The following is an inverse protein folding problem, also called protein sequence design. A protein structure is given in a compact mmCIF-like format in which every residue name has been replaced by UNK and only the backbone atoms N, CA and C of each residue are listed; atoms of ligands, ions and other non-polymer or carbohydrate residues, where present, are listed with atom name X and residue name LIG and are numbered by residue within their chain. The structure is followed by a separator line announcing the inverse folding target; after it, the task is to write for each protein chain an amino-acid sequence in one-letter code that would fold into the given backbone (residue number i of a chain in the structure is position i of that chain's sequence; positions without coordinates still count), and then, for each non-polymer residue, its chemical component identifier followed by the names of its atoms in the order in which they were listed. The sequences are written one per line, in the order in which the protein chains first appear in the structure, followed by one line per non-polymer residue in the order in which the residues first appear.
data_IF_069557030357
#
_entry.id   IF_069557030357
#
_cell.length_a   1.000
_cell.length_b   1.000
_cell.length_c   1.000
_cell.angle_alpha   90.00
_cell.angle_beta   90.00
_cell.angle_gamma   90.00
#
_symmetry.space_group_name_H-M   'P 1'
#
loop_
_entity.id
_entity.type
_entity.pdbx_description
1 polymer ?
#
# COMPACT_ATOMS: atom_id res chain seq x y z
N UNK A 1 23.43 -85.74 -53.71
CA UNK A 1 24.31 -85.39 -53.23
C UNK A 1 25.41 -84.07 -53.92
N UNK A 2 24.92 -83.05 -53.52
CA UNK A 2 25.52 -82.48 -52.54
C UNK A 2 26.81 -82.18 -52.35
N UNK A 3 27.62 -80.74 -52.42
CA UNK A 3 27.52 -79.86 -52.03
C UNK A 3 28.67 -78.79 -52.78
N UNK A 4 28.75 -77.47 -53.07
CA UNK A 4 29.85 -76.82 -53.39
C UNK A 4 30.25 -75.85 -52.02
N UNK A 5 31.96 -76.09 -51.92
CA UNK A 5 32.74 -75.70 -50.55
C UNK A 5 32.77 -74.47 -50.97
N UNK A 6 31.38 -73.22 -50.33
CA UNK A 6 32.27 -71.63 -50.28
C UNK A 6 33.89 -71.17 -49.96
N UNK A 7 33.71 -70.17 -50.80
CA UNK A 7 34.89 -69.56 -50.67
C UNK A 7 35.10 -68.46 -48.98
N UNK A 8 36.18 -68.62 -48.72
CA UNK A 8 36.38 -68.51 -47.19
C UNK A 8 36.70 -67.12 -47.35
N UNK A 9 35.92 -65.87 -46.99
CA UNK A 9 36.64 -64.76 -46.77
C UNK A 9 36.95 -64.52 -45.55
N UNK A 10 38.47 -63.89 -45.23
CA UNK A 10 39.16 -63.05 -44.33
C UNK A 10 40.38 -63.17 -44.60
N UNK A 11 40.69 -62.05 -44.81
CA UNK A 11 41.99 -61.54 -44.82
C UNK A 11 41.65 -59.79 -44.29
N UNK A 12 41.85 -59.62 -42.98
CA UNK A 12 41.86 -58.80 -42.16
C UNK A 12 42.44 -57.54 -43.23
N UNK A 13 41.90 -56.30 -43.83
CA UNK A 13 42.81 -55.43 -44.42
C UNK A 13 43.23 -54.27 -43.52
N UNK A 14 44.39 -53.85 -43.96
CA UNK A 14 45.39 -53.26 -42.94
C UNK A 14 45.09 -51.69 -42.50
N UNK A 15 45.07 -50.60 -42.03
CA UNK A 15 44.00 -49.44 -41.90
C UNK A 15 46.06 -48.30 -42.04
N UNK A 16 45.19 -47.43 -42.88
CA UNK A 16 46.41 -45.96 -42.80
C UNK A 16 46.55 -45.58 -41.41
N UNK A 17 47.66 -45.03 -41.51
CA UNK A 17 47.71 -43.95 -40.01
C UNK A 17 47.13 -42.88 -39.55
N UNK A 18 47.06 -42.04 -41.01
CA UNK A 18 46.76 -40.98 -40.89
C UNK A 18 45.28 -40.83 -40.27
N UNK A 19 44.57 -41.80 -40.79
CA UNK A 19 42.83 -42.13 -40.99
C UNK A 19 42.39 -42.85 -39.37
N UNK A 20 43.31 -43.39 -38.60
CA UNK A 20 43.16 -43.74 -37.57
C UNK A 20 43.42 -42.77 -36.41
N UNK A 21 44.59 -42.32 -36.05
CA UNK A 21 45.43 -40.77 -35.53
C UNK A 21 44.09 -39.50 -35.99
N UNK A 22 43.34 -39.26 -36.82
CA UNK A 22 42.36 -38.37 -37.30
C UNK A 22 40.82 -38.94 -36.66
N UNK A 23 40.72 -40.53 -37.02
CA UNK A 23 39.09 -40.89 -36.34
C UNK A 23 39.55 -41.35 -34.86
N UNK A 24 40.84 -40.78 -34.38
CA UNK A 24 41.02 -40.66 -32.75
C UNK A 24 40.68 -39.81 -32.19
N UNK A 25 41.36 -38.29 -32.94
CA UNK A 25 41.34 -36.97 -32.84
C UNK A 25 39.65 -36.74 -32.40
N UNK A 26 38.67 -37.27 -32.87
CA UNK A 26 37.15 -37.36 -32.47
C UNK A 26 37.16 -37.59 -31.36
N UNK A 27 37.84 -38.28 -30.63
CA UNK A 27 37.96 -38.92 -28.98
C UNK A 27 36.51 -39.70 -29.06
N UNK A 28 35.63 -39.79 -30.21
CA UNK A 28 34.74 -41.28 -30.02
C UNK A 28 35.65 -42.32 -30.46
N UNK A 29 37.27 -42.34 -30.07
CA UNK A 29 37.84 -43.70 -30.48
C UNK A 29 37.39 -44.70 -31.61
N UNK A 30 37.07 -44.40 -32.81
CA UNK A 30 36.85 -44.82 -33.81
C UNK A 30 38.23 -45.22 -34.42
N UNK A 31 39.38 -44.63 -34.10
CA UNK A 31 40.46 -45.48 -34.51
C UNK A 31 40.96 -46.53 -33.74
N UNK A 32 40.57 -46.83 -32.70
CA UNK A 32 40.84 -48.05 -31.85
C UNK A 32 39.66 -49.35 -32.42
N UNK A 33 38.11 -48.31 -33.20
CA UNK A 33 37.43 -50.12 -33.62
C UNK A 33 37.89 -50.47 -35.27
N UNK A 34 38.33 -48.92 -35.48
CA UNK A 34 39.01 -49.33 -36.79
C UNK A 34 39.75 -50.60 -37.11
N UNK A 35 41.12 -50.52 -36.05
CA UNK A 35 42.28 -51.54 -35.62
C UNK A 35 41.47 -52.57 -35.01
N UNK A 36 39.87 -52.94 -34.75
CA UNK A 36 39.45 -54.08 -34.40
C UNK A 36 39.54 -54.43 -32.77
N UNK A 37 40.25 -52.98 -32.54
CA UNK A 37 40.63 -53.16 -30.55
C UNK A 37 39.46 -53.12 -30.22
N UNK A 38 38.15 -53.73 -29.91
CA UNK A 38 37.11 -53.18 -29.37
C UNK A 38 37.42 -52.56 -27.71
N UNK A 39 37.67 -53.80 -26.98
CA UNK A 39 38.41 -53.19 -25.31
C UNK A 39 38.74 -51.75 -25.29
N UNK A 40 40.33 -51.98 -26.20
CA UNK A 40 40.57 -50.21 -25.74
C UNK A 40 39.61 -49.32 -26.66
N UNK A 41 38.73 -49.56 -27.22
CA UNK A 41 37.77 -48.41 -27.47
C UNK A 41 37.12 -48.36 -26.68
N UNK A 42 36.36 -49.18 -25.60
CA UNK A 42 35.10 -48.87 -24.74
C UNK A 42 36.35 -48.63 -23.60
N UNK A 43 37.28 -48.85 -22.87
CA UNK A 43 38.06 -48.70 -21.95
C UNK A 43 38.70 -47.04 -22.37
N UNK A 44 39.08 -46.76 -23.15
CA UNK A 44 39.36 -45.28 -23.07
C UNK A 44 37.99 -44.30 -23.91
N UNK A 45 37.33 -45.32 -24.35
CA UNK A 45 36.14 -44.30 -24.39
C UNK A 45 35.32 -43.79 -22.91
N UNK A 46 35.43 -45.12 -22.06
CA UNK A 46 35.12 -44.81 -20.76
C UNK A 46 35.95 -43.86 -19.82
N UNK A 47 37.27 -43.20 -20.08
CA UNK A 47 37.95 -42.39 -19.73
C UNK A 47 37.84 -41.24 -20.00
N UNK A 48 37.82 -40.84 -21.58
CA UNK A 48 36.75 -39.98 -22.11
C UNK A 48 35.88 -39.59 -21.66
N UNK A 49 35.00 -40.30 -21.77
CA UNK A 49 33.61 -39.72 -20.89
C UNK A 49 33.60 -39.55 -19.29
N UNK A 50 33.96 -39.87 -18.52
CA UNK A 50 34.71 -39.65 -17.36
C UNK A 50 35.23 -38.28 -17.67
N UNK A 51 36.50 -38.02 -18.19
CA UNK A 51 37.16 -36.81 -18.01
C UNK A 51 36.07 -35.23 -18.52
N UNK A 52 35.01 -35.58 -20.23
CA UNK A 52 34.44 -35.17 -20.45
C UNK A 52 32.88 -34.38 -19.12
N UNK A 53 32.41 -35.39 -18.73
CA UNK A 53 31.45 -35.47 -16.87
C UNK A 53 32.52 -34.70 -16.32
N UNK A 54 33.56 -34.93 -15.86
CA UNK A 54 34.46 -33.87 -15.09
C UNK A 54 34.59 -32.83 -14.81
N UNK A 55 34.69 -32.39 -16.34
CA UNK A 55 34.99 -31.11 -16.59
C UNK A 55 33.70 -30.09 -16.76
N UNK A 56 32.47 -30.66 -16.93
CA UNK A 56 31.12 -30.60 -16.94
C UNK A 56 30.99 -30.49 -15.22
N UNK A 57 30.77 -31.00 -14.67
CA UNK A 57 30.21 -31.58 -13.29
C UNK A 57 31.16 -30.62 -12.29
N UNK A 58 32.27 -30.65 -12.08
CA UNK A 58 32.80 -31.31 -10.50
C UNK A 58 34.05 -30.35 -10.29
N UNK A 59 35.05 -30.09 -10.99
CA UNK A 59 36.03 -29.12 -11.17
C UNK A 59 36.45 -28.52 -11.67
N UNK A 60 36.29 -27.26 -12.18
CA UNK A 60 36.81 -26.27 -13.51
C UNK A 60 38.62 -25.58 -13.13
N UNK A 61 38.94 -26.47 -13.56
CA UNK A 61 40.59 -26.08 -12.99
C UNK A 61 40.92 -26.26 -14.75
N UNK A 62 42.16 -25.16 -15.05
CA UNK A 62 42.65 -25.25 -15.91
C UNK A 62 43.71 -26.13 -16.03
N UNK A 63 43.67 -27.06 -15.10
CA UNK A 63 44.29 -28.64 -14.97
C UNK A 63 44.16 -29.54 -16.04
N UNK A 64 42.86 -29.36 -15.58
CA UNK A 64 41.97 -30.69 -16.24
C UNK A 64 41.47 -30.45 -17.68
N UNK A 65 41.76 -28.72 -17.78
CA UNK A 65 41.48 -28.41 -19.91
C UNK A 65 43.21 -29.08 -20.10
N UNK A 66 44.14 -29.33 -19.77
CA UNK A 66 45.83 -29.59 -20.07
C UNK A 66 45.40 -30.77 -19.67
N UNK A 67 44.91 -31.66 -19.01
CA UNK A 67 44.75 -33.19 -18.88
C UNK A 67 44.07 -33.55 -20.16
N UNK A 68 43.04 -32.70 -20.79
CA UNK A 68 41.69 -33.75 -21.47
C UNK A 68 42.52 -33.32 -22.90
N UNK A 69 43.42 -32.12 -22.96
CA UNK A 69 44.52 -32.21 -23.94
C UNK A 69 45.76 -32.93 -24.52
N UNK A 70 46.51 -33.19 -23.03
CA UNK A 70 47.60 -33.98 -22.90
C UNK A 70 47.12 -35.49 -23.15
N UNK A 71 45.35 -36.08 -22.84
CA UNK A 71 44.51 -37.12 -23.36
C UNK A 71 44.53 -37.28 -24.37
N UNK A 72 44.11 -36.30 -25.24
CA UNK A 72 43.85 -36.26 -26.73
C UNK A 72 45.27 -36.53 -27.65
N UNK A 73 45.76 -35.35 -27.32
CA UNK A 73 47.09 -35.42 -28.04
C UNK A 73 47.63 -37.13 -28.22
N UNK A 74 47.52 -37.55 -26.57
CA UNK A 74 47.73 -39.20 -26.29
C UNK A 74 46.95 -40.40 -27.23
N UNK A 75 45.86 -39.81 -28.01
CA UNK A 75 44.91 -41.10 -28.05
C UNK A 75 45.58 -41.09 -29.48
N UNK A 76 45.91 -39.28 -29.82
CA UNK A 76 46.06 -39.53 -31.77
C UNK A 76 47.44 -40.02 -31.80
N UNK A 77 48.57 -40.37 -31.06
CA UNK A 77 49.72 -40.45 -30.57
C UNK A 77 49.78 -42.01 -30.63
N UNK A 78 49.00 -42.66 -29.60
CA UNK A 78 49.07 -43.80 -29.61
C UNK A 78 48.06 -45.05 -30.64
N UNK A 79 47.14 -44.28 -31.11
CA UNK A 79 46.23 -44.76 -32.26
C UNK A 79 47.13 -44.77 -33.63
N UNK A 80 48.13 -43.55 -33.73
CA UNK A 80 49.19 -43.39 -34.36
C UNK A 80 50.26 -44.57 -34.56
N UNK A 81 50.80 -44.93 -34.04
CA UNK A 81 51.86 -45.99 -33.07
C UNK A 81 51.45 -47.56 -33.37
N UNK A 82 49.99 -47.48 -32.92
CA UNK A 82 49.61 -48.97 -33.38
C UNK A 82 49.07 -49.10 -34.78
N UNK A 83 49.12 -48.06 -35.33
CA UNK A 83 48.82 -48.32 -36.97
C UNK A 83 50.24 -48.30 -37.58
N UNK A 84 51.30 -47.79 -36.76
CA UNK A 84 52.92 -47.98 -37.21
C UNK A 84 53.15 -49.33 -37.70
N UNK A 85 52.68 -50.48 -36.10
CA UNK A 85 53.54 -51.71 -35.79
C UNK A 85 52.67 -52.33 -37.36
N UNK A 86 51.40 -52.52 -37.63
CA UNK A 86 50.59 -53.56 -38.73
C UNK A 86 51.32 -53.48 -39.97
N UNK A 87 52.69 -53.37 -40.52
CA UNK A 87 52.84 -53.30 -41.63
C UNK A 87 53.12 -54.88 -42.42
N UNK A 88 51.86 -54.82 -43.67
CA UNK A 88 52.54 -55.39 -44.99
C UNK A 88 51.58 -54.91 -46.00
N UNK A 89 51.53 -54.41 -47.25
CA UNK A 89 51.18 -54.18 -48.15
C UNK A 89 49.86 -52.85 -47.93
N UNK A 90 50.42 -51.85 -48.84
CA UNK A 90 49.45 -50.57 -49.36
C UNK A 90 48.53 -50.33 -50.61
N UNK A 91 47.35 -50.35 -51.10
CA UNK A 91 46.75 -49.45 -52.36
C UNK A 91 46.38 -48.31 -52.17
N UNK A 92 46.66 -47.57 -52.41
CA UNK A 92 46.58 -46.02 -52.62
C UNK A 92 45.24 -45.67 -52.68
N UNK A 93 44.42 -46.20 -53.03
CA UNK A 93 42.78 -46.12 -53.21
C UNK A 93 42.34 -46.36 -51.68
N UNK A 94 42.64 -47.30 -50.91
CA UNK A 94 41.97 -47.15 -49.74
C UNK A 94 42.26 -46.04 -48.85
N UNK A 95 43.44 -45.95 -49.07
CA UNK A 95 44.22 -44.52 -47.78
C UNK A 95 43.11 -43.54 -48.84
N UNK A 96 42.30 -43.17 -49.29
CA UNK A 96 41.62 -41.60 -49.84
C UNK A 96 40.37 -42.17 -49.26
N UNK A 97 39.45 -43.35 -49.29
CA UNK A 97 38.62 -43.45 -48.88
C UNK A 97 38.38 -43.62 -47.41
N UNK A 98 39.43 -43.93 -46.82
CA UNK A 98 39.44 -43.76 -45.45
C UNK A 98 39.54 -42.41 -44.50
N UNK A 99 40.57 -41.56 -45.03
CA UNK A 99 40.83 -39.91 -45.32
C UNK A 99 39.49 -39.34 -44.64
N UNK A 100 38.82 -39.75 -45.88
CA UNK A 100 37.40 -39.27 -46.65
C UNK A 100 36.36 -39.62 -45.12
N UNK A 101 36.41 -40.53 -45.08
CA UNK A 101 35.33 -40.98 -44.20
C UNK A 101 36.04 -40.32 -42.50
N UNK A 102 37.27 -40.34 -42.14
CA UNK A 102 37.84 -39.59 -40.75
C UNK A 102 37.53 -37.98 -40.90
N UNK A 103 37.65 -37.20 -42.12
CA UNK A 103 37.69 -36.07 -42.49
C UNK A 103 35.90 -35.55 -42.62
N UNK A 104 35.16 -36.88 -43.03
CA UNK A 104 33.41 -36.70 -43.42
C UNK A 104 33.14 -37.16 -41.58
N UNK A 105 33.95 -37.32 -40.43
CA UNK A 105 33.52 -37.86 -39.25
C UNK A 105 33.89 -35.94 -38.62
N UNK A 106 35.26 -35.78 -38.36
CA UNK A 106 35.91 -34.63 -37.96
C UNK A 106 34.89 -33.10 -38.55
N UNK A 107 35.06 -33.48 -39.49
CA UNK A 107 33.93 -31.67 -39.81
C UNK A 107 33.20 -31.39 -39.75
N UNK A 108 32.17 -32.56 -39.58
CA UNK A 108 30.65 -32.06 -38.84
C UNK A 108 30.73 -31.71 -37.26
N UNK A 109 31.57 -32.36 -36.68
CA UNK A 109 31.88 -32.29 -34.96
C UNK A 109 32.21 -30.68 -35.37
N UNK A 110 33.50 -30.65 -35.49
CA UNK A 110 33.83 -29.06 -35.70
C UNK A 110 33.14 -28.10 -36.08
N UNK A 111 32.38 -28.46 -37.18
CA UNK A 111 31.35 -27.26 -37.50
C UNK A 111 30.19 -27.38 -36.92
N UNK A 112 29.46 -28.43 -35.80
CA UNK A 112 28.46 -28.08 -35.36
C UNK A 112 28.97 -27.03 -34.25
N UNK A 113 30.46 -27.37 -33.47
CA UNK A 113 30.85 -27.02 -32.21
C UNK A 113 31.12 -25.48 -32.24
N UNK A 114 31.54 -24.98 -33.97
CA UNK A 114 31.42 -23.45 -34.25
C UNK A 114 30.21 -23.19 -34.49
N UNK A 115 29.67 -23.56 -35.19
CA UNK A 115 27.93 -22.84 -34.99
C UNK A 115 27.85 -22.46 -33.28
N UNK A 116 27.58 -23.36 -32.82
CA UNK A 116 27.02 -23.19 -31.60
C UNK A 116 27.59 -22.63 -30.58
N UNK A 117 28.81 -22.14 -30.80
CA UNK A 117 30.32 -21.07 -30.30
C UNK A 117 29.59 -19.54 -30.93
N UNK A 118 29.21 -19.48 -32.01
CA UNK A 118 28.62 -18.27 -32.82
C UNK A 118 27.70 -17.76 -32.28
N UNK A 119 26.52 -19.00 -32.19
CA UNK A 119 25.20 -18.55 -31.76
C UNK A 119 25.26 -18.58 -30.22
N UNK A 120 25.68 -18.92 -29.18
CA UNK A 120 26.39 -18.50 -27.76
C UNK A 120 26.94 -16.79 -28.19
N UNK A 121 27.93 -16.89 -28.68
CA UNK A 121 28.13 -15.23 -28.40
C UNK A 121 27.02 -14.16 -29.39
N UNK A 122 26.34 -14.69 -29.56
CA UNK A 122 25.20 -14.02 -30.50
C UNK A 122 24.26 -13.60 -29.36
N UNK A 123 23.85 -14.65 -28.50
CA UNK A 123 22.68 -14.68 -27.46
C UNK A 123 23.58 -14.28 -26.09
N UNK A 124 25.09 -14.21 -25.45
CA UNK A 124 25.80 -13.21 -24.66
C UNK A 124 25.52 -12.01 -25.04
N UNK A 125 25.58 -11.33 -26.15
CA UNK A 125 25.53 -10.26 -27.04
C UNK A 125 24.05 -9.46 -26.61
N UNK A 126 22.92 -10.24 -26.99
CA UNK A 126 21.80 -9.81 -26.65
C UNK A 126 21.32 -9.69 -25.05
N UNK A 127 21.73 -10.31 -24.34
CA UNK A 127 21.67 -10.59 -22.93
C UNK A 127 22.34 -9.64 -22.34
N UNK A 128 23.58 -9.04 -22.99
CA UNK A 128 24.81 -8.14 -22.30
C UNK A 128 24.21 -6.74 -22.65
N UNK A 129 22.96 -6.67 -23.90
CA UNK A 129 22.56 -5.41 -24.04
C UNK A 129 21.35 -5.48 -23.63
N UNK A 130 20.44 -6.34 -23.06
CA UNK A 130 19.29 -6.03 -22.32
C UNK A 130 19.77 -5.86 -21.13
N UNK A 131 20.93 -6.03 -20.43
CA UNK A 131 21.08 -5.54 -19.08
C UNK A 131 21.90 -4.08 -19.14
N UNK A 132 22.36 -3.37 -20.47
CA UNK A 132 22.64 -2.06 -20.45
C UNK A 132 21.36 -1.22 -20.31
N UNK A 133 20.32 -1.89 -21.26
CA UNK A 133 18.88 -1.10 -21.25
C UNK A 133 18.15 -1.62 -20.47
N UNK A 134 18.38 -2.11 -19.24
CA UNK A 134 17.48 -2.36 -18.13
C UNK A 134 16.56 -3.36 -17.97
N UNK A 135 16.45 -4.06 -19.15
CA UNK A 135 15.64 -5.03 -19.66
C UNK A 135 15.43 -6.68 -19.33
N UNK A 136 14.64 -7.00 -18.03
CA UNK A 136 15.03 -8.32 -17.92
C UNK A 136 13.76 -9.73 -18.71
N UNK A 137 12.83 -9.09 -19.37
CA UNK A 137 12.03 -9.95 -20.28
C UNK A 137 13.31 -10.09 -21.23
N UNK A 138 13.76 -9.16 -22.07
CA UNK A 138 14.63 -9.57 -22.96
C UNK A 138 15.48 -10.78 -22.96
N UNK A 139 16.28 -10.22 -21.61
CA UNK A 139 17.65 -11.48 -21.27
C UNK A 139 17.33 -12.52 -20.50
N UNK A 140 16.01 -12.83 -19.91
CA UNK A 140 15.15 -13.91 -20.13
C UNK A 140 14.90 -14.65 -21.67
N UNK A 141 14.55 -13.79 -22.49
CA UNK A 141 14.07 -14.90 -23.68
C UNK A 141 15.38 -14.87 -24.23
N UNK A 142 16.35 -14.08 -24.84
CA UNK A 142 17.30 -14.62 -25.40
C UNK A 142 18.09 -15.96 -24.31
N UNK A 143 17.88 -16.16 -22.83
CA UNK A 143 18.61 -17.44 -22.12
C UNK A 143 17.53 -18.54 -22.67
N UNK A 144 16.21 -18.27 -22.92
CA UNK A 144 15.05 -19.30 -23.13
C UNK A 144 15.97 -20.14 -24.58
N UNK A 145 16.79 -19.63 -25.07
CA UNK A 145 17.12 -20.10 -26.05
C UNK A 145 18.43 -21.31 -26.28
N UNK A 146 19.24 -20.89 -24.51
CA UNK A 146 20.45 -21.89 -24.05
C UNK A 146 19.59 -23.28 -23.84
N UNK A 147 20.28 -24.07 -24.79
CA UNK A 147 19.94 -25.65 -24.56
C UNK A 147 21.18 -26.33 -24.24
N UNK A 148 21.24 -28.14 -23.92
CA UNK A 148 22.13 -28.58 -23.76
C UNK A 148 23.27 -28.71 -24.46
N UNK A 149 23.25 -28.34 -25.90
CA UNK A 149 24.59 -28.20 -26.57
C UNK A 149 25.51 -26.74 -26.20
N UNK A 150 25.04 -25.71 -25.70
CA UNK A 150 25.26 -24.33 -25.30
C UNK A 150 26.29 -24.48 -24.48
N UNK A 151 25.87 -25.14 -23.29
CA UNK A 151 26.55 -25.57 -21.73
C UNK A 151 27.65 -26.36 -22.48
N UNK A 152 27.86 -26.99 -22.92
CA UNK A 152 28.86 -28.30 -23.40
C UNK A 152 30.00 -27.40 -24.43
N UNK A 153 29.67 -26.17 -25.50
CA UNK A 153 30.41 -25.74 -25.96
C UNK A 153 30.79 -24.15 -25.38
N UNK A 154 30.23 -23.52 -24.21
CA UNK A 154 30.43 -22.08 -24.04
C UNK A 154 29.91 -22.13 -22.63
N UNK A 155 30.41 -22.89 -21.78
CA UNK A 155 30.11 -22.73 -19.80
C UNK A 155 30.31 -21.90 -19.59
N UNK A 156 31.30 -20.97 -20.09
CA UNK A 156 31.36 -19.90 -18.93
C UNK A 156 30.52 -18.50 -18.72
N UNK A 157 29.55 -18.60 -20.55
CA UNK A 157 28.90 -17.60 -21.13
C UNK A 157 27.45 -18.58 -20.29
N UNK A 158 26.77 -19.55 -20.41
CA UNK A 158 25.89 -19.83 -19.78
C UNK A 158 26.03 -20.45 -17.86
N UNK A 159 27.35 -19.79 -17.18
CA UNK A 159 26.94 -19.54 -16.00
C UNK A 159 26.82 -18.09 -15.41
N UNK A 160 27.06 -17.20 -16.73
CA UNK A 160 27.02 -15.80 -16.66
C UNK A 160 25.25 -15.41 -16.88
N UNK A 161 24.80 -16.40 -17.60
CA UNK A 161 23.40 -16.14 -17.98
C UNK A 161 22.47 -17.17 -17.02
N UNK A 162 22.91 -17.59 -16.45
CA UNK A 162 22.22 -18.62 -15.15
C UNK A 162 22.20 -17.30 -13.79
N UNK A 163 23.55 -16.82 -14.11
CA UNK A 163 23.53 -15.71 -12.69
C UNK A 163 22.38 -14.50 -13.42
N UNK A 164 22.03 -14.05 -14.36
CA UNK A 164 21.34 -13.17 -15.26
C UNK A 164 19.96 -13.62 -14.88
N UNK A 165 19.35 -14.95 -15.02
CA UNK A 165 18.33 -15.29 -15.23
C UNK A 165 17.73 -15.30 -13.07
N UNK A 166 18.94 -15.50 -12.72
CA UNK A 166 18.20 -15.84 -10.89
C UNK A 166 18.47 -14.19 -10.44
N UNK A 167 19.23 -13.15 -11.03
CA UNK A 167 18.75 -11.58 -10.90
C UNK A 167 17.38 -11.00 -11.46
N UNK A 168 17.01 -11.55 -12.59
CA UNK A 168 15.74 -10.87 -13.29
C UNK A 168 14.47 -11.07 -12.92
N UNK A 169 15.14 -12.76 -12.35
CA UNK A 169 13.55 -13.47 -11.28
C UNK A 169 13.12 -12.53 -10.24
N UNK A 170 14.16 -12.41 -9.57
CA UNK A 170 14.44 -11.42 -8.18
C UNK A 170 13.94 -10.49 -8.76
N UNK A 171 13.87 -9.59 -9.07
CA UNK A 171 13.84 -8.09 -10.16
C UNK A 171 12.56 -8.41 -10.15
N UNK A 172 11.89 -9.07 -10.88
CA UNK A 172 10.32 -9.49 -11.24
C UNK A 172 9.67 -9.34 -10.15
N UNK A 173 9.93 -10.39 -9.56
CA UNK A 173 9.33 -10.35 -7.79
C UNK A 173 9.05 -9.61 -7.31
N UNK A 174 10.28 -8.99 -7.12
CA UNK A 174 10.11 -7.31 -6.50
C UNK A 174 9.66 -6.33 -7.46
N UNK A 175 9.35 -6.31 -8.20
CA UNK A 175 8.54 -4.95 -9.28
C UNK A 175 6.90 -5.98 -9.35
N UNK A 176 6.42 -6.88 -9.06
CA UNK A 176 5.28 -7.48 -8.65
C UNK A 176 4.95 -7.03 -7.48
N UNK A 177 5.73 -7.20 -5.91
CA UNK A 177 5.59 -6.73 -5.05
C UNK A 177 5.53 -5.33 -4.54
N UNK A 178 6.41 -4.49 -5.91
CA UNK A 178 6.04 -3.13 -5.84
C UNK A 178 4.92 -2.59 -6.56
N UNK A 179 4.61 -3.70 -7.26
CA UNK A 179 2.66 -2.71 -7.88
C UNK A 179 1.96 -3.12 -7.01
N UNK A 180 2.03 -4.33 -6.23
CA UNK A 180 0.82 -4.54 -4.87
C UNK A 180 1.10 -3.53 -4.28
N UNK A 181 2.49 -2.87 -4.12
CA UNK A 181 2.07 -1.76 -2.79
C UNK A 181 1.33 -0.67 -3.64
N UNK A 182 1.74 -0.19 -5.31
CA UNK A 182 0.57 0.62 -5.34
C UNK A 182 -0.83 0.66 -5.54
N UNK A 183 -1.24 -1.17 -5.21
CA UNK A 183 -2.82 -1.17 -4.96
C UNK A 183 -3.12 -1.08 -3.75
N UNK A 184 -2.06 -0.82 -2.54
CA UNK A 184 -2.36 -0.76 -0.99
C UNK A 184 -1.65 -1.56 -0.23
N UNK A 185 -0.87 -2.59 -0.98
CA UNK A 185 0.00 -3.32 0.40
C UNK A 185 1.45 -2.66 0.54
N UNK A 186 1.22 -1.90 1.52
CA UNK A 186 2.68 -1.48 2.63
C UNK A 186 3.37 -2.79 3.01
N UNK A 187 2.97 -3.83 3.28
CA UNK A 187 3.70 -4.69 3.20
C UNK A 187 5.14 -5.46 2.05
N UNK A 188 3.75 -5.49 1.01
CA UNK A 188 4.84 -5.77 -0.24
C UNK A 188 5.85 -4.83 -0.93
N UNK A 189 5.03 -3.66 -0.63
CA UNK A 189 6.10 -1.96 -0.77
C UNK A 189 7.14 -2.54 0.02
N UNK A 190 7.50 -2.61 0.85
CA UNK A 190 8.71 -3.02 1.48
C UNK A 190 9.40 -3.95 1.49
N UNK A 191 8.25 -5.29 1.21
CA UNK A 191 9.11 -6.57 0.49
C UNK A 191 9.77 -6.08 -1.17
N UNK A 192 9.47 -5.04 -1.69
CA UNK A 192 9.87 -4.92 -3.24
C UNK A 192 11.33 -3.78 -3.11
N UNK A 193 11.10 -3.51 -2.35
CA UNK A 193 12.01 -2.55 -1.99
C UNK A 193 13.35 -2.97 -1.41
N UNK A 194 13.46 -4.13 -0.37
CA UNK A 194 14.34 -4.85 0.34
C UNK A 194 14.67 -5.49 -1.14
N UNK A 195 13.70 -5.91 -1.82
CA UNK A 195 14.27 -7.47 -2.76
C UNK A 195 15.24 -6.82 -3.87
N UNK A 196 14.94 -5.66 -4.67
CA UNK A 196 15.68 -4.54 -5.27
C UNK A 196 16.78 -4.18 -4.80
N UNK A 197 16.93 -4.37 -3.69
CA UNK A 197 18.12 -3.57 -2.49
C UNK A 197 19.41 -4.57 -2.55
N UNK A 198 18.53 -6.26 -2.16
CA UNK A 198 19.17 -7.33 -2.12
C UNK A 198 20.22 -8.04 -3.60
N UNK A 199 19.50 -7.56 -4.56
CA UNK A 199 19.63 -7.68 -5.90
C UNK A 199 21.32 -6.50 -6.22
N UNK A 200 21.01 -5.88 -6.24
CA UNK A 200 21.83 -4.63 -5.88
C UNK A 200 23.31 -4.72 -5.35
N UNK A 201 23.03 -5.37 -4.07
CA UNK A 201 23.93 -5.87 -3.10
C UNK A 201 24.54 -7.24 -3.52
N UNK A 202 23.47 -7.68 -4.36
CA UNK A 202 24.53 -9.54 -4.60
C UNK A 202 25.59 -9.42 -6.03
N UNK A 203 24.55 -8.56 -6.70
CA UNK A 203 24.91 -9.08 -8.34
C UNK A 203 25.14 -7.80 -8.88
N UNK A 204 26.23 -7.85 -9.34
CA UNK A 204 27.71 -6.93 -9.85
C UNK A 204 26.78 -6.96 -11.24
N UNK A 205 26.61 -5.54 -12.08
CA UNK A 205 26.23 -5.63 -13.48
C UNK A 205 24.86 -5.50 -13.35
N UNK A 206 24.07 -5.47 -12.39
CA UNK A 206 22.42 -5.91 -12.83
C UNK A 206 21.92 -4.19 -12.32
N UNK A 207 22.04 -3.31 -11.82
CA UNK A 207 21.96 -2.15 -11.26
C UNK A 207 21.02 -1.65 -12.15
N UNK A 208 21.58 -1.51 -13.77
CA UNK A 208 20.39 -1.10 -14.47
C UNK A 208 18.62 -1.55 -14.32
N UNK A 209 18.46 -2.81 -14.24
CA UNK A 209 17.82 -3.49 -14.45
C UNK A 209 17.03 -3.19 -12.96
N UNK A 210 17.41 -2.75 -11.71
CA UNK A 210 17.19 -2.65 -10.87
C UNK A 210 15.94 -1.81 -10.39
N UNK A 211 16.99 -0.24 -11.45
CA UNK A 211 16.73 0.65 -11.89
C UNK A 211 15.36 1.06 -12.56
N UNK A 212 15.51 0.31 -13.07
CA UNK A 212 14.22 0.08 -14.67
C UNK A 212 12.72 -0.58 -13.90
N UNK A 213 12.93 -0.99 -12.97
CA UNK A 213 11.94 -1.91 -12.38
C UNK A 213 11.91 -0.44 -11.08
N UNK A 214 12.40 0.16 -10.39
CA UNK A 214 11.89 1.03 -9.26
C UNK A 214 11.62 2.27 -10.06
N UNK A 215 12.00 2.63 -11.51
CA UNK A 215 11.61 3.57 -12.37
C UNK A 215 10.13 3.48 -12.96
N UNK A 216 10.14 2.20 -13.36
CA UNK A 216 8.35 1.66 -13.58
C UNK A 216 7.33 1.47 -12.25
N UNK A 217 8.07 1.57 -11.17
CA UNK A 217 7.32 2.01 -9.55
C UNK A 217 6.60 3.16 -9.51
N UNK A 218 7.96 4.35 -9.95
CA UNK A 218 7.78 5.71 -9.91
C UNK A 218 7.13 6.48 -10.60
N UNK A 219 6.88 6.10 -12.25
CA UNK A 219 6.11 6.47 -12.73
C UNK A 219 4.39 5.83 -12.87
N UNK A 220 4.20 4.73 -12.11
CA UNK A 220 3.12 4.81 -11.69
C UNK A 220 2.66 5.10 -10.54
N UNK A 221 2.91 6.13 -9.95
CA UNK A 221 2.34 7.32 -8.68
C UNK A 221 2.01 8.47 -9.57
N UNK A 222 0.73 8.95 -9.37
CA UNK A 222 -0.17 8.26 -8.77
C UNK A 222 -0.85 7.07 -8.37
N UNK A 223 -1.24 6.46 -7.79
CA UNK A 223 -1.80 5.03 -7.56
C UNK A 223 -3.44 5.74 -8.01
N UNK A 224 -4.36 4.72 -8.39
CA UNK A 224 -6.12 5.05 -8.63
C UNK A 224 -6.62 5.85 -7.36
N UNK A 225 -6.58 5.12 -6.01
CA UNK A 225 -6.84 5.90 -5.04
C UNK A 225 -5.73 6.84 -4.32
N UNK A 226 -6.33 8.12 -4.14
CA UNK A 226 -5.50 8.97 -3.40
C UNK A 226 -5.52 8.95 -2.13
N UNK A 227 -5.93 8.14 -0.76
CA UNK A 227 -5.36 7.85 0.04
C UNK A 227 -4.49 6.64 -0.19
N UNK A 228 -4.32 5.84 -1.21
CA UNK A 228 -3.08 4.73 -1.15
C UNK A 228 -2.36 5.89 -1.59
N UNK A 229 -2.26 6.40 -2.34
CA UNK A 229 -1.05 7.47 -3.10
C UNK A 229 -0.42 8.02 -1.14
N UNK A 230 -1.18 8.31 -0.84
CA UNK A 230 -0.70 9.07 0.62
C UNK A 230 0.27 8.06 0.76
N UNK A 231 -0.81 6.95 1.60
CA UNK A 231 0.18 5.91 2.42
C UNK A 231 1.11 5.23 1.61
N UNK A 232 1.39 5.12 0.25
CA UNK A 232 2.91 4.91 -0.14
C UNK A 232 3.71 6.25 -0.55
N UNK A 233 3.12 7.34 -0.77
CA UNK A 233 4.22 8.86 -0.58
C UNK A 233 4.77 8.87 0.82
N UNK A 234 4.23 8.15 1.90
CA UNK A 234 4.58 8.30 3.29
C UNK A 234 5.59 7.06 3.70
N UNK A 235 5.44 6.23 3.06
CA UNK A 235 6.45 5.38 3.22
C UNK A 235 7.40 5.43 2.80
N UNK A 236 7.78 6.21 1.71
CA UNK A 236 8.54 6.22 0.93
C UNK A 236 9.47 7.68 1.53
N UNK A 237 8.37 8.28 2.20
CA UNK A 237 9.06 9.76 2.63
C UNK A 237 9.77 9.23 4.17
N UNK A 238 9.57 7.92 4.86
CA UNK A 238 10.15 7.33 6.30
C UNK A 238 11.09 6.95 5.79
N UNK A 239 11.69 6.41 4.16
CA UNK A 239 12.84 6.07 4.29
C UNK A 239 14.33 6.60 4.80
N UNK A 240 15.02 6.29 5.14
CA UNK A 240 16.35 6.46 5.59
C UNK A 240 17.61 6.98 4.37
N UNK A 241 18.02 8.17 3.78
CA UNK A 241 18.60 8.52 2.75
C UNK A 241 19.72 7.26 2.67
N UNK A 242 19.83 6.82 1.39
CA UNK A 242 21.01 5.55 1.24
C UNK A 242 22.19 6.09 0.32
N UNK A 243 22.00 6.95 -0.07
CA UNK A 243 23.12 7.78 -0.96
C UNK A 243 22.98 6.46 -2.80
N UNK A 244 21.98 6.21 -2.58
CA UNK A 244 21.17 4.93 -3.12
C UNK A 244 20.20 5.18 -4.19
N UNK A 245 20.40 4.23 -6.15
CA UNK A 245 19.58 4.86 -6.68
C UNK A 245 18.44 4.49 -6.13
N UNK A 246 17.63 4.49 -5.20
CA UNK A 246 16.33 4.67 -4.65
C UNK A 246 16.04 6.22 -3.76
N UNK A 247 16.74 6.83 -3.77
CA UNK A 247 16.85 8.39 -3.08
C UNK A 247 16.28 9.05 -4.31
N UNK A 248 16.13 8.57 -5.61
CA UNK A 248 15.25 9.32 -6.71
C UNK A 248 13.59 9.29 -6.10
N UNK A 249 13.10 8.82 -5.35
CA UNK A 249 11.59 8.49 -4.76
C UNK A 249 11.33 9.36 -4.19
N UNK A 250 12.81 10.08 -4.02
CA UNK A 250 11.85 12.09 -3.29
C UNK A 250 11.77 12.70 -3.76
N UNK A 251 11.60 12.79 -5.22
CA UNK A 251 11.19 13.98 -6.21
C UNK A 251 9.86 13.37 -6.34
N UNK A 252 9.99 12.23 -6.74
CA UNK A 252 8.69 12.02 -7.24
C UNK A 252 7.78 12.45 -5.91
N UNK A 253 7.81 11.79 -5.02
CA UNK A 253 7.04 12.29 -3.69
C UNK A 253 6.59 13.84 -3.83
N UNK A 254 7.68 14.43 -3.29
CA UNK A 254 7.89 15.67 -3.67
C UNK A 254 6.55 16.48 -4.65
N UNK A 255 5.92 16.01 -5.75
CA UNK A 255 5.21 16.15 -6.65
C UNK A 255 4.20 15.52 -6.39
N UNK A 256 3.87 14.34 -6.33
CA UNK A 256 2.54 13.50 -6.03
C UNK A 256 1.90 13.64 -4.74
N UNK A 257 2.65 13.36 -3.87
CA UNK A 257 2.10 13.89 -2.55
C UNK A 257 1.38 14.86 -2.22
N UNK A 258 1.56 16.01 -2.90
CA UNK A 258 0.27 17.27 -2.40
C UNK A 258 -0.75 17.10 -2.83
N UNK A 259 -1.33 16.75 -4.09
CA UNK A 259 -2.05 16.84 -4.53
C UNK A 259 -2.85 15.39 -4.21
N UNK A 260 -2.37 14.30 -3.82
CA UNK A 260 -3.16 12.98 -2.87
C UNK A 260 -3.64 13.15 -1.72
N UNK A 261 -2.66 14.49 -0.77
CA UNK A 261 -3.43 15.06 0.11
C UNK A 261 -4.74 15.56 0.74
N UNK A 262 -4.66 16.26 -0.68
CA UNK A 262 -6.23 17.41 -0.86
C UNK A 262 -6.99 16.61 -1.08
N UNK A 263 -6.62 15.18 -2.42
CA UNK A 263 -7.83 14.58 -2.93
C UNK A 263 -8.43 13.49 -1.92
N UNK A 264 -7.25 12.99 -1.03
CA UNK A 264 -7.90 12.28 0.15
C UNK A 264 -8.76 13.02 1.03
N UNK A 265 -8.61 14.03 1.50
CA UNK A 265 -8.79 15.13 2.11
C UNK A 265 -10.37 15.76 2.06
N UNK A 266 -10.27 15.72 0.70
CA UNK A 266 -11.78 15.90 0.11
C UNK A 266 -12.63 14.74 0.22
N UNK A 267 -12.44 13.44 -0.01
CA UNK A 267 -13.09 12.00 -0.12
C UNK A 267 -13.18 12.13 1.52
N UNK A 268 -12.85 12.40 2.85
CA UNK A 268 -13.13 11.74 3.89
C UNK A 268 -13.98 12.72 3.98
N UNK A 269 -13.78 14.36 3.62
CA UNK A 269 -14.79 15.27 3.70
C UNK A 269 -16.34 15.01 3.13
N UNK A 270 -16.24 14.45 1.80
CA UNK A 270 -17.29 14.11 1.16
C UNK A 270 -18.47 12.97 2.33
N UNK A 271 -17.46 12.02 2.70
CA UNK A 271 -18.47 10.72 3.21
C UNK A 271 -18.53 11.33 5.04
N UNK A 272 -18.42 12.68 5.45
CA UNK A 272 -18.41 12.52 7.03
C UNK A 272 -17.48 12.03 7.73
N UNK A 273 -16.46 12.25 7.47
CA UNK A 273 -15.21 11.08 8.41
C UNK A 273 -14.47 12.86 8.21
N UNK A 274 -14.91 13.47 9.31
CA UNK A 274 -14.38 14.66 9.40
C UNK A 274 -12.86 14.81 10.15
N UNK A 275 -12.83 13.71 10.81
CA UNK A 275 -11.10 14.11 11.72
C UNK A 275 -10.52 13.33 10.36
N UNK A 276 -10.85 12.44 9.64
CA UNK A 276 -9.46 12.35 8.92
C UNK A 276 -9.16 13.30 7.56
N UNK A 277 -10.58 13.85 7.42
CA UNK A 277 -10.25 14.80 6.42
C UNK A 277 -9.44 16.11 6.70
N UNK A 278 -9.63 16.39 8.21
CA UNK A 278 -8.78 17.33 8.52
C UNK A 278 -7.22 17.08 9.05
N UNK A 279 -7.44 15.83 9.21
CA UNK A 279 -5.65 15.39 9.19
C UNK A 279 -4.92 15.46 8.11
N UNK A 280 -5.38 14.95 6.85
CA UNK A 280 -5.09 14.98 5.77
C UNK A 280 -4.60 16.56 5.07
N UNK A 281 -5.46 17.09 5.25
CA UNK A 281 -5.31 18.78 4.81
C UNK A 281 -4.18 19.19 6.03
N UNK A 282 -4.14 19.16 7.20
CA UNK A 282 -3.20 19.27 8.52
C UNK A 282 -1.43 18.93 7.82
N UNK A 283 -1.85 17.70 7.61
CA UNK A 283 -0.43 17.28 7.07
C UNK A 283 0.13 17.44 5.42
N UNK A 284 -1.10 18.32 4.94
CA UNK A 284 -0.49 18.98 3.80
C UNK A 284 0.38 20.72 4.54
N UNK A 285 -0.41 20.83 5.26
CA UNK A 285 0.17 22.18 5.90
C UNK A 285 1.43 22.16 6.59
N UNK A 286 1.68 20.99 7.03
CA UNK A 286 2.96 21.08 8.17
C UNK A 286 4.41 20.36 6.99
N UNK A 287 3.26 19.81 5.79
CA UNK A 287 4.85 18.71 5.14
C UNK A 287 5.03 19.69 4.30
N UNK A 288 4.19 20.72 3.27
CA UNK A 288 4.01 21.57 2.41
C UNK A 288 3.73 22.73 2.26
N UNK A 289 4.40 23.72 3.32
CA UNK A 289 3.30 24.95 3.68
C UNK A 289 3.65 25.56 2.52
N UNK A 290 4.50 25.77 1.83
CA UNK A 290 4.63 26.71 0.67
C UNK A 290 4.35 25.78 -0.86
N UNK A 291 3.13 24.98 -0.90
CA UNK A 291 2.88 24.34 -1.90
C UNK A 291 1.20 24.96 -2.55
N UNK A 292 1.26 25.21 -3.52
CA UNK A 292 0.23 26.23 -4.18
C UNK A 292 -1.34 25.75 -3.71
N UNK A 293 -1.12 24.16 -3.19
CA UNK A 293 -2.83 23.81 -2.48
C UNK A 293 -2.84 24.08 -1.21
N UNK A 294 -1.91 24.81 -0.54
CA UNK A 294 -1.73 25.03 1.23
C UNK A 294 -3.46 25.60 1.42
N UNK A 295 -3.82 26.60 0.43
CA UNK A 295 -4.86 27.87 0.67
C UNK A 295 -6.43 26.90 0.38
N UNK A 296 -6.17 25.71 -0.24
CA UNK A 296 -7.41 25.12 -0.59
C UNK A 296 -7.74 23.99 0.97
N UNK A 297 -6.34 23.41 1.38
CA UNK A 297 -6.40 22.55 2.39
C UNK A 297 -6.50 23.70 3.92
N UNK A 298 -6.17 24.78 3.66
CA UNK A 298 -6.47 25.51 5.18
C UNK A 298 -8.26 25.54 4.95
N UNK A 299 -9.05 25.93 3.87
CA UNK A 299 -10.13 25.66 4.03
C UNK A 299 -10.83 24.66 4.40
N UNK A 300 -10.51 23.22 3.71
CA UNK A 300 -10.98 21.89 4.07
C UNK A 300 -10.56 21.74 5.33
N UNK A 301 -9.38 21.72 6.01
CA UNK A 301 -9.05 21.90 7.69
C UNK A 301 -10.10 22.44 8.33
N UNK A 302 -10.42 23.89 7.95
CA UNK A 302 -11.43 24.54 8.57
C UNK A 302 -12.94 24.56 8.88
N UNK A 303 -13.51 23.78 7.09
CA UNK A 303 -14.68 22.89 6.93
C UNK A 303 -14.72 22.11 8.45
N UNK A 304 -13.55 21.06 8.02
CA UNK A 304 -13.59 19.78 9.07
C UNK A 304 -13.76 20.22 10.24
N UNK A 305 -12.91 21.24 11.22
CA UNK A 305 -13.08 21.36 11.77
C UNK A 305 -14.90 21.93 12.49
N UNK A 306 -15.00 22.51 11.95
CA UNK A 306 -16.61 23.53 12.26
C UNK A 306 -17.68 22.17 12.21
N UNK A 307 -17.51 21.33 10.92
CA UNK A 307 -18.39 20.32 11.56
C UNK A 307 -18.31 19.47 12.64
N UNK A 308 -17.08 19.10 12.87
CA UNK A 308 -16.65 18.27 14.27
C UNK A 308 -17.36 18.82 15.37
N UNK A 309 -17.36 20.41 15.55
CA UNK A 309 -17.48 21.43 16.30
C UNK A 309 -18.99 21.00 16.45
N UNK A 310 -19.79 21.63 15.58
CA UNK A 310 -20.98 21.24 15.18
C UNK A 310 -21.23 19.72 15.89
N UNK A 311 -21.17 18.57 15.19
CA UNK A 311 -21.06 17.24 15.98
C UNK A 311 -20.85 17.02 17.46
N UNK A 312 -20.30 17.85 17.91
CA UNK A 312 -20.04 17.93 19.29
C UNK A 312 -20.94 18.50 20.36
N UNK A 313 -21.22 19.64 19.94
CA UNK A 313 -22.56 20.44 20.11
C UNK A 313 -23.76 19.39 20.38
N UNK A 314 -24.14 18.79 19.06
CA UNK A 314 -25.49 18.08 19.07
C UNK A 314 -24.71 17.39 19.96
N UNK A 315 -24.10 16.47 20.37
CA UNK A 315 -24.07 15.15 20.58
C UNK A 315 -24.50 15.51 22.70
N UNK A 316 -23.79 16.63 22.78
CA UNK A 316 -23.52 17.13 24.03
C UNK A 316 -25.42 18.09 24.59
N UNK A 317 -25.63 17.67 23.81
CA UNK A 317 -27.43 18.22 23.56
C UNK A 317 -28.64 17.42 23.74
N UNK A 318 -27.75 16.31 23.00
CA UNK A 318 -28.75 15.26 23.06
C UNK A 318 -28.88 14.12 24.11
N UNK A 319 -29.31 14.74 25.20
CA UNK A 319 -29.79 14.36 26.64
C UNK A 319 -31.00 13.64 26.68
N UNK A 320 -31.10 12.53 27.52
CA UNK A 320 -31.78 11.18 27.88
C UNK A 320 -33.43 12.58 28.71
N UNK A 321 -34.20 11.73 28.66
CA UNK A 321 -35.39 12.40 29.20
C UNK A 321 -35.24 12.71 30.98
N UNK A 322 -35.39 13.67 31.08
CA UNK A 322 -35.40 14.36 32.67
C UNK A 322 -34.19 14.49 33.49
N UNK A 323 -33.12 14.93 32.50
CA UNK A 323 -31.68 15.92 32.92
C UNK A 323 -31.64 16.67 31.98
N UNK A 324 -30.85 18.01 32.69
CA UNK A 324 -30.31 19.08 31.72
C UNK A 324 -28.63 17.69 30.49
N UNK A 325 -28.93 18.44 29.76
CA UNK A 325 -28.37 17.97 28.70
C UNK A 325 -26.05 18.37 29.27
N UNK A 326 -25.32 17.20 28.75
CA UNK A 326 -24.33 17.60 29.19
C UNK A 326 -23.78 19.27 28.77
N UNK A 327 -24.18 19.75 27.68
CA UNK A 327 -23.59 21.31 27.30
C UNK A 327 -23.78 22.29 28.59
N UNK A 328 -24.84 21.82 29.25
CA UNK A 328 -25.56 22.84 30.35
C UNK A 328 -24.13 22.82 31.50
N UNK A 329 -23.67 21.87 31.29
CA UNK A 329 -22.51 21.70 32.77
C UNK A 329 -20.91 21.73 32.46
N UNK A 330 -20.73 21.62 31.03
CA UNK A 330 -19.92 21.96 30.08
C UNK A 330 -20.09 22.50 28.54
N UNK A 331 -19.89 23.80 28.43
CA UNK A 331 -20.64 23.88 26.96
C UNK A 331 -19.29 24.28 26.56
N UNK A 332 -19.63 23.47 25.24
CA UNK A 332 -18.74 23.31 24.21
C UNK A 332 -18.92 24.85 22.95
N UNK A 333 -17.96 24.59 22.06
CA UNK A 333 -17.81 26.00 21.31
C UNK A 333 -18.73 25.44 20.10
N UNK A 334 -18.75 26.00 18.94
CA UNK A 334 -18.79 26.08 17.81
C UNK A 334 -18.70 27.42 16.80
N UNK A 335 -17.60 27.15 15.99
CA UNK A 335 -16.81 28.78 15.59
C UNK A 335 -17.95 28.92 14.45
N UNK A 336 -18.63 28.15 13.76
CA UNK A 336 -19.53 28.59 12.74
C UNK A 336 -20.48 29.03 12.94
N UNK A 337 -21.42 29.93 14.19
CA UNK A 337 -22.15 30.39 14.66
C UNK A 337 -22.18 31.49 14.33
N UNK A 338 -22.97 32.32 14.31
CA UNK A 338 -23.13 33.74 14.18
C UNK A 338 -23.07 34.08 15.83
N UNK A 339 -21.97 35.44 15.84
CA UNK A 339 -21.98 36.11 17.08
C UNK A 339 -22.83 36.60 17.63
N UNK A 340 -23.03 36.22 19.13
CA UNK A 340 -23.86 37.66 19.95
C UNK A 340 -24.08 39.12 19.45
N UNK A 341 -24.55 39.35 19.42
CA UNK A 341 -24.83 40.94 19.41
C UNK A 341 -26.27 41.30 19.40
N UNK A 342 -26.31 42.64 18.38
CA UNK A 342 -27.70 43.76 18.45
C UNK A 342 -28.66 42.46 17.69
N UNK A 343 -29.90 42.61 18.25
CA UNK A 343 -31.05 41.99 17.97
C UNK A 343 -31.65 40.75 18.27
N UNK A 344 -32.06 40.10 17.31
CA UNK A 344 -32.67 39.10 18.09
C UNK A 344 -31.42 37.81 18.01
N UNK A 345 -31.30 37.02 19.08
CA UNK A 345 -30.13 35.89 19.02
C UNK A 345 -30.73 34.53 19.45
N UNK A 346 -31.22 33.77 18.30
CA UNK A 346 -32.08 32.84 18.20
C UNK A 346 -31.26 31.71 18.99
N UNK A 347 -32.13 30.94 19.70
CA UNK A 347 -31.27 30.26 20.77
C UNK A 347 -31.96 28.86 20.62
N UNK A 348 -31.40 27.97 21.18
CA UNK A 348 -31.80 26.00 22.05
C UNK A 348 -31.87 26.67 23.29
N UNK A 349 -33.60 26.41 23.91
CA UNK A 349 -33.74 25.77 24.84
C UNK A 349 -33.96 25.14 25.61
N UNK A 350 -33.35 24.66 26.70
CA UNK A 350 -32.98 23.44 27.18
C UNK A 350 -33.68 23.54 28.84
N UNK A 351 -34.21 22.09 29.08
CA UNK A 351 -34.89 22.46 30.88
C UNK A 351 -36.67 22.53 30.69
N UNK A 352 -36.99 23.97 30.73
CA UNK A 352 -37.99 24.77 30.80
C UNK A 352 -38.50 24.20 29.53
N UNK A 353 -39.59 22.95 28.98
CA UNK A 353 -40.63 22.71 27.94
C UNK A 353 -41.60 23.70 27.66
N UNK A 354 -42.09 24.18 29.00
CA UNK A 354 -43.85 24.17 29.05
C UNK A 354 -43.61 26.00 28.47
N UNK A 355 -42.88 26.71 29.01
CA UNK A 355 -42.84 28.47 28.59
C UNK A 355 -42.02 28.61 27.39
N UNK A 356 -40.96 27.75 27.22
CA UNK A 356 -40.34 27.66 26.12
C UNK A 356 -41.24 27.61 24.65
N UNK A 357 -41.81 26.72 24.91
CA UNK A 357 -43.19 26.59 24.01
C UNK A 357 -43.77 27.66 23.51
N UNK A 358 -43.96 28.55 24.14
CA UNK A 358 -44.80 29.79 23.76
C UNK A 358 -44.10 30.81 23.27
N UNK A 359 -42.79 30.87 23.03
CA UNK A 359 -41.71 31.58 22.48
C UNK A 359 -41.96 31.95 21.25
N UNK A 360 -41.20 32.98 20.54
CA UNK A 360 -42.01 33.23 19.08
C UNK A 360 -40.69 32.43 18.41
N UNK A 361 -40.69 31.48 16.89
CA UNK A 361 -40.46 30.91 16.30
C UNK A 361 -38.96 31.44 15.81
N UNK A 362 -38.93 32.88 15.52
CA UNK A 362 -37.73 33.25 15.67
C UNK A 362 -36.64 33.40 16.77
N UNK A 363 -37.68 33.31 17.82
CA UNK A 363 -36.25 33.04 18.85
C UNK A 363 -35.81 32.00 18.93
N UNK A 364 -36.21 30.72 18.78
CA UNK A 364 -35.93 29.75 18.84
C UNK A 364 -35.59 28.46 17.84
N UNK A 365 -34.99 28.20 18.36
CA UNK A 365 -33.63 26.45 17.42
C UNK A 365 -33.79 25.35 17.69
N UNK A 366 -33.85 24.38 17.33
CA UNK A 366 -33.79 23.06 17.54
C UNK A 366 -32.20 22.39 17.07
N UNK A 367 -32.01 22.98 15.91
CA UNK A 367 -30.69 22.64 15.10
C UNK A 367 -29.49 23.77 15.68
N UNK A 368 -28.16 23.06 16.35
CA UNK A 368 -27.22 24.06 16.42
C UNK A 368 -26.83 24.63 15.30
N UNK A 369 -26.96 24.53 14.34
CA UNK A 369 -26.40 25.35 13.32
C UNK A 369 -26.94 26.58 12.65
N UNK A 370 -28.40 26.47 13.34
CA UNK A 370 -29.03 27.93 13.49
C UNK A 370 -28.96 28.74 14.67
N UNK A 371 -28.16 28.52 15.29
CA UNK A 371 -28.12 28.75 17.14
C UNK A 371 -27.12 29.96 17.26
N UNK A 372 -27.62 31.00 17.70
CA UNK A 372 -26.26 31.91 18.32
C UNK A 372 -26.54 31.53 20.01
N UNK A 373 -27.51 30.98 20.66
CA UNK A 373 -27.20 31.04 22.30
C UNK A 373 -27.75 29.72 22.39
N UNK A 374 -27.07 28.77 23.25
CA UNK A 374 -27.74 27.80 24.32
C UNK A 374 -28.41 28.71 25.65
N UNK A 375 -29.26 28.24 25.97
CA UNK A 375 -30.69 28.79 26.92
C UNK A 375 -30.41 27.57 28.11
N UNK A 376 -29.55 27.20 29.10
CA UNK A 376 -29.62 26.16 30.23
C UNK A 376 -30.64 26.63 31.23
N UNK A 377 -32.13 26.35 31.36
CA UNK A 377 -33.00 26.60 32.59
C UNK A 377 -33.64 25.31 33.40
N UNK A 378 -32.89 25.86 35.08
CA UNK A 378 -33.22 24.92 35.59
C UNK A 378 -34.48 24.89 36.29
N UNK A 379 -34.60 24.47 37.53
CA UNK A 379 -35.92 23.96 38.05
C UNK A 379 -36.62 24.97 38.29
N UNK A 380 -37.94 25.31 37.70
CA UNK A 380 -38.73 26.58 38.81
C UNK A 380 -38.82 26.65 40.26
N UNK A 381 -39.03 27.84 40.79
CA UNK A 381 -38.63 27.98 42.10
C UNK A 381 -39.91 29.16 42.05
N UNK A 382 -40.40 29.49 43.05
CA UNK A 382 -41.32 30.38 43.67
C UNK A 382 -40.69 32.02 44.05
N UNK A 383 -40.94 33.00 43.15
CA UNK A 383 -40.16 34.33 42.97
C UNK A 383 -40.78 34.93 44.13
N UNK A 384 -40.57 35.98 43.91
CA UNK A 384 -41.13 37.18 44.55
C UNK A 384 -42.61 37.25 44.50
N UNK A 385 -43.42 37.88 46.08
CA UNK A 385 -44.91 37.56 45.76
C UNK A 385 -45.28 39.01 45.04
N UNK A 386 -46.20 38.34 44.25
CA UNK A 386 -46.91 39.49 43.18
C UNK A 386 -47.94 39.94 43.91
N UNK A 387 -48.61 39.15 44.47
CA UNK A 387 -50.19 39.14 45.50
C UNK A 387 -50.66 38.16 46.32
N UNK A 388 -50.91 38.42 48.04
CA UNK A 388 -51.84 37.47 48.38
C UNK A 388 -53.29 38.03 48.50
N UNK A 389 -54.02 36.94 48.39
CA UNK A 389 -55.48 37.06 48.14
C UNK A 389 -56.25 35.97 49.86
N UNK A 390 -57.25 36.76 49.93
CA UNK A 390 -57.96 35.64 51.57
C UNK A 390 -58.74 34.92 50.38
N UNK A 391 -58.79 33.54 51.09
CA UNK A 391 -60.10 32.50 50.49
C UNK A 391 -60.96 31.96 52.05
N UNK A 392 -61.58 31.70 51.29
CA UNK A 392 -62.62 30.97 52.17
C UNK A 392 -62.84 29.07 51.96
N UNK A 393 -62.80 28.46 52.49
CA UNK A 393 -63.29 26.85 52.51
C UNK A 393 -63.59 26.30 53.46
N UNK A 394 -63.86 24.97 53.34
CA UNK A 394 -64.63 24.16 54.55
C UNK A 394 -65.02 24.52 55.74
N UNK A 395 -66.13 24.97 55.94
CA UNK A 395 -66.69 25.59 57.44
C UNK A 395 -67.00 27.04 57.63
N UNK A 396 -66.64 27.93 56.45
CA UNK A 396 -66.13 29.28 56.55
C UNK A 396 -64.42 29.77 57.12
N UNK A 397 -64.05 28.25 57.10
CA UNK A 397 -62.44 29.02 57.16
C UNK A 397 -61.30 29.90 56.40
N UNK A 398 -60.74 30.77 56.86
CA UNK A 398 -60.60 31.65 56.11
C UNK A 398 -58.96 30.81 56.11
N UNK A 399 -58.15 31.50 54.70
CA UNK A 399 -56.55 31.37 54.31
C UNK A 399 -56.34 32.12 53.76
N UNK A 400 -54.92 32.76 53.76
CA UNK A 400 -54.34 33.98 52.48
C UNK A 400 -53.15 32.77 51.87
N UNK A 401 -53.48 32.95 50.70
CA UNK A 401 -52.81 31.74 49.61
C UNK A 401 -51.69 33.35 48.90
N UNK A 402 -50.75 33.29 48.91
CA UNK A 402 -49.92 34.24 48.29
C UNK A 402 -49.42 33.42 46.41
N UNK A 403 -49.40 34.53 46.16
CA UNK A 403 -49.46 34.34 44.33
C UNK A 403 -48.11 34.59 43.89
N UNK A 404 -46.89 34.15 43.76
CA UNK A 404 -45.64 34.25 43.66
C UNK A 404 -45.03 34.03 42.08
N UNK A 405 -44.59 35.14 41.90
CA UNK A 405 -44.37 34.75 40.26
C UNK A 405 -43.39 33.68 39.49
N UNK A 406 -43.09 33.45 38.83
CA UNK A 406 -42.32 32.00 38.59
C UNK A 406 -40.86 32.35 38.55
N UNK A 407 -39.88 32.08 39.14
CA UNK A 407 -38.76 32.10 39.33
C UNK A 407 -37.66 31.08 38.63
N UNK A 408 -37.01 30.94 37.35
CA UNK A 408 -36.28 29.89 36.98
C UNK A 408 -34.78 30.03 36.81
N UNK A 409 -33.83 29.68 37.04
CA UNK A 409 -32.44 30.18 36.67
C UNK A 409 -32.44 29.66 35.86
N UNK A 410 -31.65 30.56 34.97
CA UNK A 410 -31.05 30.65 34.04
C UNK A 410 -30.21 30.78 33.22
N UNK A 411 -28.87 30.05 32.07
CA UNK A 411 -27.41 30.56 32.29
C UNK A 411 -27.72 30.31 30.37
N UNK A 412 -27.27 31.37 29.59
CA UNK A 412 -26.99 31.53 28.19
C UNK A 412 -25.31 31.39 28.06
N UNK A 413 -25.15 30.63 26.84
CA UNK A 413 -24.06 30.50 26.91
C UNK A 413 -23.66 30.87 25.05
N UNK A 414 -23.28 32.00 24.93
CA UNK A 414 -22.62 31.88 23.13
C UNK A 414 -22.43 31.00 22.35
N UNK A 415 -23.12 30.45 21.96
CA UNK A 415 -22.56 29.04 21.08
C UNK A 415 -21.20 28.87 20.28
N UNK A 416 -20.88 30.59 19.20
CA UNK A 416 -19.56 30.52 18.81
C UNK A 416 -18.40 30.36 19.37
N UNK A 417 -18.53 30.78 20.83
CA UNK A 417 -16.98 30.87 22.07
C UNK A 417 -17.46 29.94 23.22
N UNK A 418 -18.48 29.60 23.33
CA UNK A 418 -19.23 28.93 24.24
C UNK A 418 -18.89 29.31 25.72
N UNK A 419 -18.76 30.69 25.57
CA UNK A 419 -18.92 31.80 26.87
C UNK A 419 -20.26 32.10 27.32
N UNK A 420 -20.39 32.32 29.01
CA UNK A 420 -20.99 32.64 29.42
C UNK A 420 -21.39 34.09 29.50
N UNK A 421 -22.53 34.43 28.81
CA UNK A 421 -23.19 35.56 28.30
C UNK A 421 -24.22 36.40 29.29
N UNK A 422 -24.69 35.35 29.90
CA UNK A 422 -26.11 35.53 30.99
C UNK A 422 -25.73 34.31 31.60
N UNK A 423 -25.94 35.17 33.21
CA UNK A 423 -26.31 33.90 34.35
C UNK A 423 -27.58 35.17 35.54
N UNK A 424 -28.64 34.73 34.99
CA UNK A 424 -29.92 35.39 35.82
C UNK A 424 -30.57 34.50 36.30
N UNK A 425 -31.92 35.23 36.60
CA UNK A 425 -33.48 34.18 37.04
C UNK A 425 -34.46 35.01 36.07
N UNK A 426 -34.93 33.89 34.88
CA UNK A 426 -36.01 34.54 34.41
C UNK A 426 -37.14 34.74 35.50
N UNK A 427 -38.20 35.84 35.80
CA UNK A 427 -39.11 35.81 36.13
C UNK A 427 -40.45 36.27 35.66
N UNK A 428 -41.46 35.35 35.55
CA UNK A 428 -42.99 35.56 35.25
C UNK A 428 -43.79 35.74 35.92
N UNK A 429 -44.46 36.99 35.62
CA UNK A 429 -45.54 37.54 36.70
C UNK A 429 -46.96 36.80 35.70
N UNK A 430 -47.83 37.56 36.01
CA UNK A 430 -49.45 36.66 35.52
C UNK A 430 -50.69 37.23 35.94
N UNK A 431 -51.65 36.44 35.67
CA UNK A 431 -52.82 36.48 36.83
C UNK A 431 -52.65 36.07 37.70
N UNK A 432 -53.14 36.63 39.31
CA UNK A 432 -53.47 36.56 40.30
C UNK A 432 -54.89 36.37 41.06
N UNK A 433 -54.80 35.92 42.46
CA UNK A 433 -56.20 35.48 42.81
C UNK A 433 -57.28 35.23 42.19
N UNK A 434 -57.32 34.37 41.62
CA UNK A 434 -59.09 33.91 40.78
C UNK A 434 -59.71 33.47 41.92
N UNK A 435 -61.27 33.68 40.98
CA UNK A 435 -62.40 33.65 42.05
C UNK A 435 -62.51 31.99 42.51
N UNK A 436 -61.64 31.07 42.48
CA UNK A 436 -61.81 29.64 42.86
C UNK A 436 -60.14 29.18 42.55
N UNK A 437 -59.88 28.57 43.32
CA UNK A 437 -58.26 27.65 43.63
C UNK A 437 -59.04 26.28 43.73
N UNK A 438 -59.01 25.33 42.58
CA UNK A 438 -58.96 23.82 42.69
C UNK A 438 -57.63 23.26 43.06
N UNK A 439 -58.01 22.61 44.51
CA UNK A 439 -57.27 21.86 45.13
C UNK A 439 -57.97 20.61 45.63
N UNK A 440 -57.05 19.85 45.93
CA UNK A 440 -57.37 18.33 46.24
C UNK A 440 -56.79 18.43 47.85
N UNK A 441 -57.87 17.49 48.50
CA UNK A 441 -57.71 17.29 50.13
C UNK A 441 -58.28 15.35 50.09
N UNK A 442 -56.92 14.76 50.96
CA UNK A 442 -57.01 13.35 51.26
C UNK A 442 -57.03 13.38 52.87
N UNK A 443 -58.78 12.85 53.37
CA UNK A 443 -59.14 12.93 54.31
C UNK A 443 -59.48 13.93 54.83
N UNK A 444 -58.88 14.78 56.04
CA UNK A 444 -59.29 16.10 56.36
C UNK A 444 -58.80 17.15 55.92
N UNK A 445 -60.20 18.17 55.49
CA UNK A 445 -59.61 19.59 54.61
C UNK A 445 -58.54 20.75 55.50
N UNK A 446 -57.79 20.30 54.82
CA UNK A 446 -56.64 21.65 55.28
C UNK A 446 -56.46 23.21 54.76
N UNK A 447 -57.33 23.15 53.35
CA UNK A 447 -57.94 24.26 52.57
C UNK A 447 -56.76 24.14 52.04
N UNK A 448 -56.93 25.45 50.35
CA UNK A 448 -55.92 25.28 49.38
C UNK A 448 -54.46 25.77 50.22
N UNK A 449 -53.32 25.47 48.99
CA UNK A 449 -52.00 25.79 49.56
C UNK A 449 -51.88 27.06 49.64
N UNK A 450 -50.93 27.40 50.83
CA UNK A 450 -50.69 29.01 50.94
C UNK A 450 -49.62 29.65 50.01
N UNK A 451 -49.06 28.83 49.29
CA UNK A 451 -48.29 29.18 48.17
C UNK A 451 -48.72 28.96 46.90
N UNK A 452 -48.99 29.37 45.89
CA UNK A 452 -49.48 29.20 43.99
C UNK A 452 -48.51 29.90 43.17
N UNK A 453 -48.06 29.62 42.58
CA UNK A 453 -47.59 30.66 41.58
C UNK A 453 -48.90 31.36 40.19
N UNK A 454 -48.42 32.25 39.84
CA UNK A 454 -48.89 33.69 39.09
C UNK A 454 -49.38 32.27 37.76
N UNK A 455 -50.73 32.82 37.16
CA UNK A 455 -51.39 32.61 35.82
C UNK A 455 -51.10 33.25 34.24
N UNK A 456 -49.82 32.51 34.08
CA UNK A 456 -48.92 33.86 32.96
C UNK A 456 -49.82 33.73 31.65
N UNK A 457 -49.66 34.86 31.10
CA UNK A 457 -50.31 35.18 29.70
C UNK A 457 -48.79 34.61 29.08
N UNK A 458 -48.77 34.31 27.30
CA UNK A 458 -47.67 34.19 26.54
C UNK A 458 -47.32 35.53 26.08
N UNK A 459 -47.62 36.50 26.76
CA UNK A 459 -47.37 38.14 26.82
C UNK A 459 -46.37 38.44 27.71
N UNK A 460 -46.69 37.81 28.81
CA UNK A 460 -45.81 37.60 30.20
C UNK A 460 -44.71 36.74 30.01
N UNK A 461 -44.79 35.84 29.40
CA UNK A 461 -44.18 34.91 29.20
C UNK A 461 -42.94 35.39 28.01
N UNK A 462 -43.46 35.93 27.37
CA UNK A 462 -42.32 36.79 26.10
C UNK A 462 -41.26 37.57 26.83
N UNK A 463 -41.83 38.66 27.28
CA UNK A 463 -41.44 39.67 28.32
C UNK A 463 -40.26 39.39 29.07
N UNK A 464 -40.48 38.35 29.81
CA UNK A 464 -39.52 37.76 31.02
C UNK A 464 -38.38 37.32 30.15
N UNK A 465 -38.61 36.30 28.88
CA UNK A 465 -36.96 35.88 28.44
C UNK A 465 -36.66 37.04 27.20
N UNK A 466 -37.79 38.36 27.04
CA UNK A 466 -36.67 39.30 26.14
C UNK A 466 -35.25 39.53 25.92
N UNK A 467 -34.60 39.99 27.72
CA UNK A 467 -33.74 40.23 28.13
C UNK A 467 -32.62 39.21 27.48
N UNK A 468 -33.05 38.18 27.76
CA UNK A 468 -32.10 36.75 27.04
C UNK A 468 -31.49 36.77 25.91
N UNK A 469 -32.59 37.11 24.89
CA UNK A 469 -32.26 36.94 23.33
C UNK A 469 -32.12 37.98 22.74
N UNK A 470 -32.49 39.56 23.28
CA UNK A 470 -31.94 40.33 22.54
C UNK A 470 -30.51 41.01 23.63
N UNK A 471 -29.58 41.48 22.54
CA UNK A 471 -28.34 42.05 22.68
C UNK A 471 -28.32 43.09 23.25
N UNK A 472 -27.51 43.96 23.66
CA UNK A 472 -27.29 45.15 24.45
C UNK A 472 -26.75 46.13 23.62
#
# INVERSE_FOLDING_TARGET
MERPTRAVPDAHRPHGRLAVAVANASLLNVGYLMLGRRRLAAVTGMVTLVLVVALATAVRSAWLEVVLLLWWAALVGHGWGLAAAARRAEDRTARRERLVVALCCALPVLATVSVLRVDAAGIDGTVAQARRDGECAEALEALDEVWFGHRLVAAPMTARGDATTRACRRVEEAADDLAAGLAGDLGALAEGFDGLAAVQADSSGHGRMVGAALERFLSGLPADDPCTTVRVTDWLRGRKAGHDLFDRSAAVVARTAPPALVDCGNAFLDRESWVEARTHYRKLLDQYPDDGRAGEARKGAEKATLAIELANVRELLDGGSGSQPEYCSAPAKYGGAEPYGDGTNRAIFVGDGEHTGELPGGWRTTDPADAVLVVCLGEQDYGPVQRSCPYTYGGGKRTTVRFHEIEIPAKAYELRTGELVSDTAIRIGGGSCPAVIPYTTFGTDTGPPTKDYVDPSGADVRAAFESLIKGD
#
